data_IF_130488610625
#
_entry.id   IF_130488610625
#
_cell.length_a   1.000
_cell.length_b   1.000
_cell.length_c   1.000
_cell.angle_alpha   90.00
_cell.angle_beta   90.00
_cell.angle_gamma   90.00
#
_symmetry.space_group_name_H-M   'P 1'
#
loop_
_entity.id
_entity.type
_entity.pdbx_description
1 polymer ?
#
# COMPACT_ATOMS: atom_id res chain seq x y z
N UNK A 1 12.97 0.39 1.28
CA UNK A 1 12.03 -0.69 1.33
C UNK A 1 11.08 -0.68 0.25
N UNK A 2 11.68 -2.38 -0.67
CA UNK A 2 11.18 -2.25 -1.88
C UNK A 2 9.40 -3.08 -2.02
N UNK A 3 9.11 -2.67 -3.10
CA UNK A 3 7.96 -3.03 -3.30
C UNK A 3 7.62 -4.52 -3.58
N UNK A 4 8.17 -5.36 -3.63
CA UNK A 4 7.68 -6.64 -2.97
C UNK A 4 7.61 -7.22 -1.71
N UNK A 5 8.65 -6.11 -0.41
CA UNK A 5 8.26 -6.32 1.04
C UNK A 5 6.96 -6.02 1.34
N UNK A 6 6.63 -4.63 0.67
CA UNK A 6 5.13 -3.65 0.88
C UNK A 6 4.24 -5.03 0.74
N UNK A 7 4.08 -5.52 -0.54
CA UNK A 7 3.19 -6.15 -0.77
C UNK A 7 2.94 -7.71 -0.39
N UNK A 8 4.18 -7.79 0.03
CA UNK A 8 3.94 -9.24 1.38
C UNK A 8 3.30 -8.76 2.25
N UNK A 9 3.65 -7.70 2.86
CA UNK A 9 3.08 -7.01 4.40
C UNK A 9 1.75 -6.87 4.69
N UNK A 10 1.36 -5.94 2.88
CA UNK A 10 -0.07 -5.73 2.63
C UNK A 10 -0.93 -7.41 2.78
N UNK A 11 -0.31 -8.20 2.17
CA UNK A 11 -1.43 -9.08 1.56
C UNK A 11 -1.09 -10.19 2.70
N UNK A 12 -0.20 -9.77 4.20
CA UNK A 12 -0.56 -10.61 5.42
C UNK A 12 -1.40 -9.71 6.28
N UNK A 13 -1.26 -8.59 6.73
CA UNK A 13 -2.08 -7.75 7.69
C UNK A 13 -3.26 -7.89 6.96
N UNK A 14 -3.80 -8.19 5.39
CA UNK A 14 -5.27 -7.76 5.28
C UNK A 14 -5.69 -9.15 5.40
N UNK A 15 -5.06 -10.24 5.20
CA UNK A 15 -4.94 -11.66 5.22
C UNK A 15 -6.30 -12.26 3.62
N UNK A 16 -5.07 -11.56 2.55
CA UNK A 16 -5.56 -11.99 1.91
C UNK A 16 -5.02 -13.26 0.71
N UNK A 17 -5.63 -13.72 0.08
CA UNK A 17 -5.47 -15.57 -0.32
C UNK A 17 -5.12 -14.74 -1.96
N UNK A 18 -4.41 -15.96 -2.25
CA UNK A 18 -3.86 -15.72 -3.91
C UNK A 18 -4.60 -15.21 -4.90
N UNK A 19 -6.39 -15.93 -4.81
CA UNK A 19 -7.44 -15.58 -5.57
C UNK A 19 -7.60 -14.25 -5.58
N UNK A 20 -8.00 -13.62 -4.42
CA UNK A 20 -7.85 -12.13 -4.46
C UNK A 20 -6.94 -11.24 -4.78
N UNK A 21 -5.56 -11.35 -4.43
CA UNK A 21 -4.29 -10.88 -4.48
C UNK A 21 -4.28 -10.45 -6.46
N UNK A 22 -4.76 -11.80 -7.07
CA UNK A 22 -5.08 -12.04 -8.52
C UNK A 22 -5.90 -11.01 -9.23
N UNK A 23 -7.37 -11.37 -8.44
CA UNK A 23 -8.52 -10.21 -8.67
C UNK A 23 -7.87 -8.58 -8.58
N UNK A 24 -7.52 -8.23 -7.48
CA UNK A 24 -6.70 -7.24 -7.49
C UNK A 24 -6.03 -6.94 -8.66
N UNK A 25 -5.00 -7.27 -8.66
CA UNK A 25 -4.20 -6.61 -9.92
C UNK A 25 -5.04 -6.41 -11.10
N UNK A 26 -6.17 -7.57 -11.41
CA UNK A 26 -6.86 -7.66 -12.35
C UNK A 26 -8.26 -6.32 -12.55
N UNK A 27 -8.24 -6.19 -11.38
CA UNK A 27 -9.12 -4.54 -11.20
C UNK A 27 -8.22 -3.82 -12.03
N UNK A 28 -7.28 -3.71 -12.12
CA UNK A 28 -6.69 -2.18 -12.80
C UNK A 28 -5.33 -2.65 -13.82
N UNK A 29 -5.84 -3.83 -14.90
CA UNK A 29 -5.08 -3.61 -15.83
C UNK A 29 -4.21 -5.05 -16.14
N UNK A 30 -3.61 -5.45 -14.56
CA UNK A 30 -2.76 -6.68 -14.36
C UNK A 30 -3.21 -7.73 -14.89
N UNK A 31 -2.60 -8.20 -15.82
CA UNK A 31 -3.30 -10.22 -15.73
C UNK A 31 -1.80 -10.76 -15.13
N UNK A 32 -1.75 -11.27 -13.92
CA UNK A 32 -0.48 -12.34 -13.58
C UNK A 32 -1.57 -13.78 -12.94
N UNK A 33 -0.30 -14.44 -13.45
CA UNK A 33 -0.62 -16.33 -13.18
C UNK A 33 -0.72 -16.10 -11.59
N UNK A 34 -1.35 -17.40 -11.06
CA UNK A 34 -0.75 -17.75 -9.50
C UNK A 34 0.85 -18.45 -9.52
N UNK A 35 0.94 -18.53 -10.40
CA UNK A 35 2.72 -18.52 -10.38
C UNK A 35 3.90 -17.21 -10.19
N UNK A 36 3.13 -16.39 -10.97
CA UNK A 36 3.64 -15.28 -10.77
C UNK A 36 3.91 -14.63 -9.97
N UNK A 37 2.39 -14.62 -9.43
CA UNK A 37 2.18 -13.89 -7.99
C UNK A 37 3.00 -14.62 -6.87
N UNK A 38 3.36 -15.75 -7.24
CA UNK A 38 4.10 -16.42 -5.80
C UNK A 38 5.91 -16.52 -5.86
N UNK A 39 6.32 -15.63 -7.15
CA UNK A 39 7.56 -14.87 -7.46
C UNK A 39 7.67 -13.62 -7.10
N UNK A 40 6.63 -12.79 -7.13
CA UNK A 40 6.27 -11.49 -6.70
C UNK A 40 6.56 -11.72 -5.23
N UNK A 41 5.79 -12.85 -4.70
CA UNK A 41 5.65 -12.84 -2.80
C UNK A 41 7.23 -13.23 -2.42
N UNK A 42 7.88 -13.82 -2.89
CA UNK A 42 9.49 -14.23 -2.60
C UNK A 42 10.46 -13.24 -2.02
N UNK A 43 11.07 -13.75 -1.48
CA UNK A 43 12.16 -12.70 -0.78
C UNK A 43 13.31 -12.83 -1.78
N UNK A 44 14.16 -11.56 -1.81
CA UNK A 44 15.07 -11.29 -2.64
C UNK A 44 16.07 -12.33 -3.41
N UNK A 45 15.99 -12.98 -1.88
CA UNK A 45 17.03 -14.53 -2.10
C UNK A 45 16.42 -15.96 -2.39
N UNK A 46 15.56 -15.99 -2.53
CA UNK A 46 14.43 -16.90 -3.18
C UNK A 46 15.25 -17.15 -4.33
N UNK A 47 14.79 -18.53 -4.80
CA UNK A 47 14.90 -18.96 -6.12
C UNK A 47 13.52 -18.24 -6.86
N UNK A 48 13.11 -18.27 -7.83
CA UNK A 48 12.50 -17.95 -8.89
C UNK A 48 11.78 -16.33 -8.41
N UNK A 49 12.27 -15.69 -7.56
CA UNK A 49 12.59 -14.50 -6.99
C UNK A 49 12.25 -13.25 -8.48
N UNK A 50 11.13 -12.60 -8.77
CA UNK A 50 10.92 -11.73 -9.63
C UNK A 50 10.49 -10.46 -9.10
N UNK A 51 11.28 -9.52 -9.08
CA UNK A 51 10.89 -7.75 -8.84
C UNK A 51 10.09 -7.06 -9.81
N UNK A 52 8.60 -6.81 -8.38
CA UNK A 52 7.41 -6.02 -8.07
C UNK A 52 8.48 -4.89 -8.89
N UNK A 53 7.85 -3.96 -10.42
CA UNK A 53 8.39 -2.72 -10.72
C UNK A 53 7.33 -1.75 -9.93
N UNK A 54 7.31 -0.58 -10.30
CA UNK A 54 6.44 0.49 -9.67
C UNK A 54 5.25 0.50 -10.73
N UNK A 55 5.25 0.22 -11.91
CA UNK A 55 3.93 -0.01 -12.75
C UNK A 55 3.02 -1.21 -11.99
N UNK A 56 3.37 -2.05 -11.85
CA UNK A 56 2.58 -2.89 -11.11
C UNK A 56 2.17 -2.78 -9.62
N UNK A 57 3.29 -2.53 -8.99
CA UNK A 57 2.95 -1.75 -7.76
C UNK A 57 1.61 -1.36 -7.58
N UNK A 58 1.77 -0.09 -8.24
CA UNK A 58 0.88 1.61 -8.51
C UNK A 58 -0.73 0.85 -8.93
N UNK A 59 -0.29 -0.28 -9.98
CA UNK A 59 -1.75 -1.08 -10.38
C UNK A 59 -2.16 -1.68 -8.86
N UNK A 60 -1.59 -2.34 -8.66
CA UNK A 60 -1.75 -3.27 -6.90
C UNK A 60 -2.66 -2.09 -6.53
N UNK A 61 -1.88 -1.06 -5.81
CA UNK A 61 -2.47 -0.20 -4.70
C UNK A 61 -3.51 0.14 -5.65
N UNK A 62 -3.71 0.94 -6.38
CA UNK A 62 -5.26 1.14 -7.12
C UNK A 62 -6.25 0.04 -7.54
N UNK A 63 -6.10 -1.25 -7.53
CA UNK A 63 -6.62 -2.24 -7.47
C UNK A 63 -6.98 -2.83 -6.01
N UNK A 64 -6.52 -2.35 -5.07
CA UNK A 64 -6.70 -2.20 -3.73
C UNK A 64 -7.98 -1.32 -3.24
N UNK A 65 -7.52 -0.31 -3.58
CA UNK A 65 -8.49 0.67 -3.57
C UNK A 65 -9.83 0.74 -4.05
N UNK A 66 -10.11 0.38 -5.32
CA UNK A 66 -11.25 -0.44 -6.49
C UNK A 66 -12.04 -1.95 -5.51
N UNK A 67 -11.33 -2.72 -4.64
CA UNK A 67 -11.30 -3.52 -4.42
C UNK A 67 -12.27 -3.47 -3.10
N UNK A 68 -12.02 -2.62 -2.01
CA UNK A 68 -11.77 -1.88 -0.89
C UNK A 68 -13.04 -1.18 -0.99
N UNK A 69 -12.95 -0.23 -1.80
CA UNK A 69 -14.09 0.92 -1.60
C UNK A 69 -14.94 0.71 -2.97
N UNK A 70 -14.53 0.34 -3.76
CA UNK A 70 -15.89 -0.38 -5.15
C UNK A 70 -15.62 0.52 -6.24
N UNK A 71 -16.01 0.07 -7.10
CA UNK A 71 -16.10 1.33 -8.52
C UNK A 71 -16.34 2.26 -8.79
N UNK A 72 -17.70 2.52 -7.77
CA UNK A 72 -17.97 3.83 -7.77
C UNK A 72 -17.14 4.82 -6.91
N UNK A 73 -16.00 4.63 -6.35
CA UNK A 73 -15.07 5.55 -6.14
C UNK A 73 -13.99 6.53 -6.77
N UNK A 74 -14.29 5.62 -8.10
CA UNK A 74 -13.11 6.21 -9.14
C UNK A 74 -13.98 6.89 -10.32
N UNK A 75 -13.38 7.79 -9.78
CA UNK A 75 -14.35 8.67 -11.21
C UNK A 75 -14.01 8.74 -12.25
N UNK A 76 -15.15 8.37 -13.62
CA UNK A 76 -14.89 8.00 -14.91
C UNK A 76 -13.51 9.41 -15.51
N UNK A 77 -12.72 8.60 -16.11
CA UNK A 77 -12.13 9.51 -16.81
C UNK A 77 -11.31 9.75 -16.42
N UNK A 78 -10.56 9.59 -14.63
CA UNK A 78 -9.64 9.83 -14.02
C UNK A 78 -8.86 8.98 -14.29
N UNK A 79 -8.20 8.20 -14.97
CA UNK A 79 -7.21 7.29 -15.46
C UNK A 79 -6.14 7.68 -16.25
N UNK A 80 -5.32 8.71 -14.93
CA UNK A 80 -4.25 9.03 -15.79
C UNK A 80 -2.89 7.90 -15.31
N UNK A 81 -2.43 8.18 -16.59
CA UNK A 81 -0.87 7.51 -16.70
C UNK A 81 -0.35 7.94 -15.41
N UNK A 82 0.36 6.74 -15.07
CA UNK A 82 1.54 7.20 -13.47
C UNK A 82 2.78 8.10 -14.28
N UNK A 83 2.54 9.41 -14.18
CA UNK A 83 3.47 9.98 -14.56
C UNK A 83 4.54 10.29 -13.34
N UNK A 84 4.41 9.86 -12.02
CA UNK A 84 5.33 9.92 -11.02
C UNK A 84 5.83 8.91 -10.57
N UNK A 85 7.23 8.53 -10.49
CA UNK A 85 7.56 7.79 -9.65
C UNK A 85 6.44 7.43 -7.95
N UNK A 86 6.83 6.06 -7.94
CA UNK A 86 6.19 5.21 -7.15
C UNK A 86 6.82 5.88 -5.51
N UNK A 87 6.04 6.54 -4.71
CA UNK A 87 7.16 6.91 -3.48
C UNK A 87 6.74 6.49 -2.46
N UNK A 88 7.04 6.45 -1.23
CA UNK A 88 6.14 5.83 0.08
C UNK A 88 5.36 6.54 0.23
N UNK A 89 5.87 7.65 0.21
CA UNK A 89 4.40 9.00 0.55
C UNK A 89 3.09 8.29 -0.38
N UNK A 90 3.51 8.24 -1.27
CA UNK A 90 2.19 7.81 -2.44
C UNK A 90 1.19 6.17 -2.15
N UNK A 91 2.43 5.69 -1.32
CA UNK A 91 2.13 3.77 -0.81
C UNK A 91 1.22 4.09 0.33
N UNK A 92 1.62 5.41 1.03
CA UNK A 92 0.96 5.52 2.60
C UNK A 92 -0.66 6.08 1.99
N UNK A 93 -0.77 6.81 1.11
CA UNK A 93 -1.96 7.61 1.01
C UNK A 93 -2.93 6.79 0.16
N UNK A 94 -2.08 5.70 -0.83
CA UNK A 94 -3.16 4.53 -1.65
C UNK A 94 -3.66 3.36 -0.04
N UNK A 95 -2.84 3.52 0.46
CA UNK A 95 -3.23 2.18 1.72
C UNK A 95 -4.46 3.22 2.41
N UNK A 96 -4.34 4.18 2.91
CA UNK A 96 -5.23 5.18 3.88
C UNK A 96 -6.39 5.40 2.93
N UNK A 97 -6.69 5.63 1.77
CA UNK A 97 -7.57 5.64 0.63
C UNK A 97 -8.26 4.25 0.73
N UNK A 98 -7.66 3.16 0.34
CA UNK A 98 -7.85 1.56 0.28
C UNK A 98 -8.94 1.26 1.79
N UNK A 99 -8.04 1.77 2.88
CA UNK A 99 -8.98 0.99 4.26
C UNK A 99 -9.79 2.34 4.52
N UNK A 100 -9.99 3.59 3.85
CA UNK A 100 -10.79 4.09 4.30
C UNK A 100 -10.65 4.69 5.55
N UNK A 101 -9.52 5.21 6.04
CA UNK A 101 -9.03 5.72 7.38
C UNK A 101 -8.88 7.32 7.00
N UNK A 102 -9.42 7.53 8.51
CA UNK A 102 -9.16 8.72 8.97
C UNK A 102 -7.95 9.03 9.90
N UNK A 103 -7.61 10.33 9.49
CA UNK A 103 -5.91 10.83 10.67
C UNK A 103 -6.79 10.12 11.68
N UNK A 104 -7.14 10.21 12.81
CA UNK A 104 -6.87 9.33 14.03
C UNK A 104 -6.80 8.26 13.79
N UNK A 105 -7.24 6.79 12.56
CA UNK A 105 -7.33 5.89 12.12
C UNK A 105 -5.36 5.82 12.04
N UNK A 106 -5.24 6.25 11.24
CA UNK A 106 -3.33 6.59 10.89
C UNK A 106 -2.62 6.58 12.00
N UNK A 107 -3.18 7.64 12.78
CA UNK A 107 -2.14 7.90 14.29
C UNK A 107 -2.07 6.61 14.84
N UNK A 108 -3.66 5.78 15.19
CA UNK A 108 -3.55 4.87 15.80
C UNK A 108 -2.84 3.70 15.65
N UNK A 109 -3.06 3.67 14.15
CA UNK A 109 -2.41 2.14 13.67
C UNK A 109 -0.93 2.14 13.54
N UNK A 110 -0.03 3.68 13.64
CA UNK A 110 1.15 3.82 14.09
C UNK A 110 1.67 3.44 15.43
N UNK A 111 0.55 4.31 16.23
CA UNK A 111 0.99 3.75 17.72
C UNK A 111 0.48 2.41 18.24
N UNK A 112 0.23 1.46 17.39
CA UNK A 112 0.55 0.11 17.74
C UNK A 112 1.40 -1.05 17.27
N UNK A 113 2.19 0.19 16.65
CA UNK A 113 3.24 -0.28 16.42
C UNK A 113 4.50 0.48 17.27
N UNK A 114 4.20 0.65 18.36
CA UNK A 114 4.51 1.81 19.48
C UNK A 114 5.00 3.10 18.56
N UNK A 115 4.95 3.53 17.75
CA UNK A 115 5.41 4.56 16.55
C UNK A 115 4.50 5.64 16.89
N UNK A 116 4.66 6.53 17.85
CA UNK A 116 3.09 8.17 17.88
C UNK A 116 4.33 8.95 17.04
N UNK A 117 3.26 9.95 16.12
CA UNK A 117 3.97 10.95 16.17
C UNK A 117 2.60 11.80 16.00
N UNK A 118 2.89 13.28 15.45
CA UNK A 118 2.01 14.35 15.98
C UNK A 118 1.22 14.56 14.30
N UNK A 119 -0.22 15.12 15.07
CA UNK A 119 -0.89 15.34 13.58
C UNK A 119 -0.41 16.13 12.54
N UNK A 120 0.43 16.96 12.86
CA UNK A 120 1.19 17.91 12.08
C UNK A 120 2.20 16.95 11.07
N UNK A 121 3.08 16.29 11.86
CA UNK A 121 4.12 15.71 10.90
C UNK A 121 3.12 14.09 10.38
N UNK A 122 2.01 13.59 10.19
CA UNK A 122 1.12 13.12 9.71
C UNK A 122 0.92 13.81 8.89
N UNK A 123 0.25 15.08 8.78
CA UNK A 123 -0.20 15.76 7.70
C UNK A 123 0.99 16.24 6.49
N UNK A 124 2.16 16.55 7.28
CA UNK A 124 3.28 16.50 5.97
C UNK A 124 3.28 15.52 4.71
N UNK A 125 3.51 14.45 5.54
CA UNK A 125 3.17 13.40 4.52
C UNK A 125 2.09 13.26 3.00
N UNK A 126 1.16 13.64 3.58
CA UNK A 126 -0.01 14.15 2.68
C UNK A 126 0.19 15.16 1.81
N UNK A 127 1.11 16.13 2.17
CA UNK A 127 1.10 17.64 1.25
C UNK A 127 1.51 17.03 0.12
N UNK A 128 1.53 18.10 -1.10
CA UNK A 128 1.83 17.91 -2.63
C UNK A 128 3.51 17.58 -2.21
N UNK A 129 3.98 16.92 -2.89
CA UNK A 129 5.59 18.00 -3.60
C UNK A 129 5.68 18.91 -3.81
N UNK A 130 6.65 19.78 -3.37
CA UNK A 130 7.00 21.13 -3.08
C UNK A 130 6.58 22.11 -2.59
N UNK A 131 5.44 21.43 -1.65
CA UNK A 131 5.03 22.25 -0.84
C UNK A 131 6.38 22.28 0.78
N UNK A 132 6.29 23.81 1.17
CA UNK A 132 7.48 24.47 2.27
C UNK A 132 7.00 22.96 3.36
N UNK A 133 5.42 22.56 3.34
CA UNK A 133 5.99 21.80 4.90
C UNK A 133 5.45 20.29 4.14
N UNK A 134 5.74 19.82 2.97
CA UNK A 134 5.96 18.72 2.23
C UNK A 134 7.23 17.71 2.76
N UNK A 135 7.07 16.66 3.74
CA UNK A 135 8.15 15.78 4.22
C UNK A 135 7.68 14.61 3.81
N UNK A 136 9.13 13.70 3.28
CA UNK A 136 9.06 12.90 2.68
C UNK A 136 8.56 11.41 4.00
N UNK A 137 8.37 10.32 3.15
CA UNK A 137 7.84 9.49 4.22
C UNK A 137 9.20 8.51 4.05
N UNK A 138 9.76 8.38 4.81
CA UNK A 138 10.98 7.69 5.06
C UNK A 138 10.21 5.54 4.92
N UNK A 139 11.30 4.79 5.39
CA UNK A 139 11.35 3.09 5.17
C UNK A 139 10.51 3.14 6.26
N UNK A 140 10.93 3.47 7.61
CA UNK A 140 10.50 3.43 8.83
C UNK A 140 9.12 3.63 8.90
N UNK A 141 8.47 4.67 8.70
CA UNK A 141 7.42 5.12 8.86
C UNK A 141 6.33 4.04 7.79
N UNK A 142 6.86 3.38 6.85
CA UNK A 142 6.04 2.73 6.02
C UNK A 142 6.50 1.08 7.02
N UNK A 143 6.91 0.92 7.29
CA UNK A 143 7.19 -0.14 8.20
C UNK A 143 6.35 -0.57 9.46
N UNK A 144 6.51 0.96 9.97
CA UNK A 144 5.75 0.73 11.43
C UNK A 144 4.00 1.02 10.82
N UNK A 145 3.74 1.26 9.83
CA UNK A 145 1.99 1.01 9.34
C UNK A 145 2.52 0.11 9.14
N UNK A 146 2.87 -0.63 8.61
CA UNK A 146 2.55 -2.05 7.94
C UNK A 146 2.21 -2.96 9.03
N UNK A 147 3.31 -2.84 9.94
CA UNK A 147 3.08 -3.65 11.63
C UNK A 147 1.97 -3.10 12.47
N UNK A 148 1.89 -2.30 12.38
CA UNK A 148 0.28 -1.63 13.17
C UNK A 148 -0.98 -2.30 12.14
N UNK A 149 -0.66 -2.26 10.85
CA UNK A 149 -2.02 -2.86 10.24
C UNK A 149 -1.73 -4.69 10.59
N UNK A 150 -0.72 -5.08 10.72
CA UNK A 150 -0.99 -6.42 11.45
C UNK A 150 -1.72 -6.70 12.36
N UNK A 151 -0.84 -5.71 13.53
CA UNK A 151 -1.71 -6.14 14.76
C UNK A 151 -3.18 -5.62 14.73
N UNK A 152 -3.44 -4.77 14.12
CA UNK A 152 -4.87 -4.15 13.79
C UNK A 152 -6.00 -4.72 13.54
N UNK A 153 -5.28 -6.24 12.34
CA UNK A 153 -6.15 -6.95 11.44
C UNK A 153 -6.31 -8.21 11.68
N UNK A 154 -4.97 -8.60 12.56
CA UNK A 154 -4.71 -10.07 12.57
C UNK A 154 -4.60 -10.62 14.35
N UNK A 155 -4.28 -8.96 15.26
CA UNK A 155 -3.69 -9.67 16.72
C UNK A 155 -4.67 -8.98 17.15
N UNK A 156 -5.80 -8.33 16.97
CA UNK A 156 -7.00 -7.84 17.73
C UNK A 156 -8.26 -8.56 17.55
N UNK A 157 -8.34 -9.44 18.35
CA UNK A 157 -9.28 -10.26 18.05
C UNK A 157 -10.53 -9.89 19.09
#
# INVERSE_FOLDING_TARGET
MINNDVLRRVRYALELNDQTMIEIFALNDVEISRDELLNLLKQDNQEGYVELDNERMDAFLKGLITYKRGALETAPGQTKPVEQPLTNNSILKKLRIALNFKEDDMLNTLKLADFAISKGELSAFFRQKGHKNYRECGDQIIRNFLQGLTIRYREQD
#
